data_IF_570754019298
#
_entry.id   IF_570754019298
#
_cell.length_a   1.000
_cell.length_b   1.000
_cell.length_c   1.000
_cell.angle_alpha   90.00
_cell.angle_beta   90.00
_cell.angle_gamma   90.00
#
_symmetry.space_group_name_H-M   'P 1'
#
loop_
_entity.id
_entity.type
_entity.pdbx_description
1 polymer ?
#
# COMPACT_ATOMS: atom_id res chain seq x y z
N UNK A 1 -16.57 -9.63 0.58
CA UNK A 1 -15.33 -9.75 0.12
C UNK A 1 -14.31 -8.72 1.19
N UNK A 2 -13.58 -9.09 2.16
CA UNK A 2 -12.65 -8.29 3.58
C UNK A 2 -12.14 -7.78 2.67
N UNK A 3 -11.92 -6.17 2.10
CA UNK A 3 -11.33 -5.44 1.65
C UNK A 3 -9.64 -5.22 2.67
N UNK A 4 -9.19 -5.82 3.19
CA UNK A 4 -7.80 -6.12 3.80
C UNK A 4 -6.83 -5.37 2.70
N UNK A 5 -5.80 -3.94 3.77
CA UNK A 5 -4.89 -3.26 2.95
C UNK A 5 -3.97 -4.36 2.61
N UNK A 6 -3.49 -4.90 3.43
CA UNK A 6 -2.34 -5.87 3.14
C UNK A 6 -2.46 -7.23 4.72
N UNK A 7 -2.20 -7.94 4.88
CA UNK A 7 -2.24 -8.59 6.33
C UNK A 7 -0.99 -8.35 7.25
N UNK A 8 -1.13 -8.99 8.06
CA UNK A 8 0.27 -8.70 9.15
C UNK A 8 1.68 -9.15 8.79
N UNK A 9 1.29 -10.64 8.33
CA UNK A 9 2.27 -11.66 7.38
C UNK A 9 3.34 -10.69 6.56
N UNK A 10 2.36 -10.02 5.38
CA UNK A 10 2.79 -9.79 4.52
C UNK A 10 3.56 -8.03 4.55
N UNK A 11 2.86 -7.50 5.49
CA UNK A 11 3.63 -6.62 6.09
C UNK A 11 5.21 -6.96 6.71
N UNK A 12 5.28 -8.11 7.80
CA UNK A 12 6.37 -8.36 8.23
C UNK A 12 7.03 -8.46 7.33
N UNK A 13 7.38 -9.87 5.89
CA UNK A 13 8.29 -10.00 5.09
C UNK A 13 8.48 -8.84 4.04
N UNK A 14 7.25 -7.32 3.96
CA UNK A 14 7.47 -6.64 3.34
C UNK A 14 9.07 -5.53 3.91
N UNK A 15 9.00 -5.95 5.71
CA UNK A 15 9.68 -5.10 6.49
C UNK A 15 11.29 -5.88 6.90
N UNK A 16 10.95 -7.06 6.91
CA UNK A 16 12.07 -7.57 6.55
C UNK A 16 12.91 -7.54 4.89
N UNK A 17 12.04 -7.52 3.90
CA UNK A 17 13.33 -7.23 2.96
C UNK A 17 13.54 -5.66 2.67
N UNK A 18 13.53 -4.75 3.35
CA UNK A 18 13.54 -3.55 3.35
C UNK A 18 14.84 -3.21 4.66
N UNK A 19 14.19 -4.15 5.51
CA UNK A 19 15.68 -4.03 6.31
C UNK A 19 16.91 -4.98 5.91
N UNK A 20 16.97 -5.81 5.22
CA UNK A 20 18.05 -6.18 4.44
C UNK A 20 18.54 -6.11 3.88
N UNK A 21 18.35 -4.61 2.87
CA UNK A 21 18.93 -3.94 1.73
C UNK A 21 19.86 -3.71 2.43
N UNK A 22 21.40 -3.56 1.18
CA UNK A 22 22.39 -2.40 1.38
C UNK A 22 21.80 -1.46 1.06
N UNK A 23 21.63 -1.45 0.38
CA UNK A 23 20.95 0.45 -0.19
C UNK A 23 19.78 0.81 0.41
N UNK A 24 20.68 1.31 1.89
CA UNK A 24 19.89 2.11 2.47
C UNK A 24 18.51 3.25 1.69
N UNK A 25 19.43 3.72 1.18
CA UNK A 25 18.38 5.10 0.35
C UNK A 25 17.66 4.24 -0.79
N UNK A 26 17.71 3.30 -1.61
CA UNK A 26 16.85 2.40 -1.89
C UNK A 26 15.28 1.97 -0.70
N UNK A 27 16.63 1.27 0.31
CA UNK A 27 15.01 0.80 1.19
C UNK A 27 14.69 2.08 1.77
N UNK A 28 14.75 3.29 1.90
CA UNK A 28 14.01 4.08 2.62
C UNK A 28 13.13 4.92 1.64
N UNK A 29 13.61 4.70 0.37
CA UNK A 29 12.79 4.98 -0.60
C UNK A 29 11.59 4.30 -1.09
N UNK A 30 11.82 3.20 -1.01
CA UNK A 30 10.95 2.25 -1.17
C UNK A 30 9.47 2.00 -0.26
N UNK A 31 10.14 1.91 1.28
CA UNK A 31 9.56 2.47 2.57
C UNK A 31 8.77 3.23 2.24
N UNK A 32 8.91 4.41 1.77
CA UNK A 32 8.17 5.62 1.59
C UNK A 32 7.11 5.56 0.61
N UNK A 33 7.08 4.85 -0.42
CA UNK A 33 6.53 4.96 -1.72
C UNK A 33 5.26 3.37 -0.93
N UNK A 34 6.16 2.78 -0.09
CA UNK A 34 4.99 1.72 0.79
C UNK A 34 3.77 2.17 1.52
N UNK A 35 4.53 3.11 2.84
CA UNK A 35 3.76 3.92 3.59
C UNK A 35 2.55 5.10 2.98
N UNK A 36 3.22 5.41 1.94
CA UNK A 36 2.17 6.40 1.06
C UNK A 36 1.06 6.18 0.29
N UNK A 37 1.26 4.58 -0.18
CA UNK A 37 0.14 3.77 -1.05
C UNK A 37 -0.49 3.40 0.28
N UNK A 38 -0.26 2.52 1.43
CA UNK A 38 -0.86 1.87 1.99
C UNK A 38 -1.68 2.83 3.01
N UNK A 39 -1.28 4.03 3.31
CA UNK A 39 -2.00 5.39 3.92
C UNK A 39 -2.90 5.74 3.34
N UNK A 40 -2.62 5.93 2.21
CA UNK A 40 -3.72 6.55 0.61
C UNK A 40 -5.20 5.62 0.44
N UNK A 41 -4.41 4.24 0.54
CA UNK A 41 -5.81 3.40 0.56
C UNK A 41 -6.72 3.01 1.78
N UNK A 42 -5.61 3.03 2.85
CA UNK A 42 -6.46 2.82 4.05
C UNK A 42 -7.34 4.08 4.48
N UNK A 43 -7.04 5.30 4.20
CA UNK A 43 -7.53 6.64 3.86
C UNK A 43 -9.21 6.31 3.10
N UNK A 44 -9.08 5.47 1.99
CA UNK A 44 -9.96 5.48 1.08
C UNK A 44 -11.18 4.51 1.97
N UNK A 45 -10.28 3.46 2.48
CA UNK A 45 -11.66 2.23 2.83
C UNK A 45 -11.91 2.80 3.75
N UNK A 46 -11.47 3.54 4.88
CA UNK A 46 -12.25 3.60 5.94
C UNK A 46 -13.27 5.19 5.73
N UNK A 47 -13.51 5.46 4.45
CA UNK A 47 -14.21 6.45 3.86
C UNK A 47 -14.99 7.24 4.58
N UNK A 48 -14.30 8.77 5.14
CA UNK A 48 -15.57 9.42 5.55
C UNK A 48 -16.19 10.75 4.65
N UNK A 49 -15.81 10.86 3.43
CA UNK A 49 -15.59 11.46 2.60
C UNK A 49 -17.09 11.06 1.62
N UNK A 50 -17.70 11.94 2.54
CA UNK A 50 -19.29 12.45 2.04
C UNK A 50 -19.76 12.98 0.40
N UNK A 51 -18.47 13.57 -0.08
CA UNK A 51 -19.09 14.03 -1.26
C UNK A 51 -18.47 13.62 -2.08
N UNK A 52 -18.45 12.14 -2.23
CA UNK A 52 -18.06 10.97 -3.40
C UNK A 52 -19.26 9.98 -3.36
N UNK A 53 -19.51 10.02 -4.92
CA UNK A 53 -20.55 8.58 -4.99
C UNK A 53 -19.68 7.11 -4.35
N UNK A 54 -20.75 6.29 -4.55
CA UNK A 54 -20.24 4.91 -4.10
C UNK A 54 -19.45 4.49 -5.23
N UNK A 55 -19.83 4.85 -6.58
CA UNK A 55 -19.18 4.57 -7.74
C UNK A 55 -17.61 5.49 -7.88
N UNK A 56 -17.24 6.51 -7.67
CA UNK A 56 -16.16 7.36 -7.48
C UNK A 56 -15.33 6.54 -6.60
N UNK A 57 -15.66 6.55 -5.00
CA UNK A 57 -15.24 5.98 -4.25
C UNK A 57 -14.62 4.50 -4.37
N UNK A 58 -15.51 3.63 -5.21
CA UNK A 58 -15.09 2.08 -5.56
C UNK A 58 -14.04 2.23 -6.59
N UNK A 59 -14.01 3.50 -7.43
CA UNK A 59 -12.76 3.53 -8.34
C UNK A 59 -11.61 3.75 -7.63
N UNK A 60 -11.32 4.93 -6.72
CA UNK A 60 -10.32 5.44 -5.90
C UNK A 60 -9.82 4.03 -5.46
N UNK A 61 -10.66 3.35 -4.49
CA UNK A 61 -10.25 2.59 -3.95
C UNK A 61 -9.77 1.59 -5.04
N UNK A 62 -10.42 1.12 -6.01
CA UNK A 62 -9.45 -0.02 -6.96
C UNK A 62 -8.36 0.18 -7.38
N UNK A 63 -8.23 1.96 -7.11
CA UNK A 63 -6.70 2.17 -7.83
C UNK A 63 -5.83 2.59 -6.92
N UNK A 64 -6.39 2.83 -5.87
CA UNK A 64 -5.08 2.75 -4.56
C UNK A 64 -4.71 1.38 -4.50
N UNK A 65 -5.86 0.44 -4.51
CA UNK A 65 -5.54 -1.11 -4.29
C UNK A 65 -4.26 -1.81 -5.35
N UNK A 66 -4.50 -1.44 -6.67
CA UNK A 66 -3.63 -1.43 -7.42
C UNK A 66 -2.41 -0.84 -7.37
N UNK A 67 -1.98 0.41 -6.59
CA UNK A 67 -0.77 1.10 -6.12
C UNK A 67 -0.11 0.39 -5.41
N UNK A 68 -0.65 -0.15 -4.61
CA UNK A 68 -0.17 -1.06 -3.45
C UNK A 68 0.34 -1.48 -3.64
N UNK A 69 -0.45 -2.85 -4.50
CA UNK A 69 0.02 -4.32 -5.57
C UNK A 69 1.51 -4.18 -6.23
N UNK A 70 1.32 -3.02 -6.83
CA UNK A 70 2.38 -2.53 -7.74
C UNK A 70 3.70 -2.54 -7.01
N UNK A 71 3.56 -1.83 -5.40
CA UNK A 71 4.74 -1.65 -4.77
C UNK A 71 5.08 -2.36 -3.90
N UNK A 72 4.38 -3.37 -3.21
CA UNK A 72 4.15 -4.49 -2.92
C UNK A 72 5.20 -5.18 -3.77
N UNK A 73 4.51 -6.20 -4.86
CA UNK A 73 5.37 -6.50 -6.18
C UNK A 73 6.84 -6.01 -6.11
N UNK A 74 6.89 -4.46 -6.57
CA UNK A 74 8.40 -3.98 -6.78
C UNK A 74 8.92 -4.38 -5.47
N UNK A 75 8.83 -5.11 -3.86
CA UNK A 75 10.00 -4.92 -2.89
C UNK A 75 9.91 -6.37 -2.67
N UNK A 76 8.92 -7.27 -2.81
CA UNK A 76 8.86 -8.83 -2.95
C UNK A 76 9.81 -8.98 -3.98
N UNK A 77 10.19 -8.11 -5.38
CA UNK A 77 11.62 -9.01 -6.53
C UNK A 77 12.86 -8.74 -6.82
N UNK A 78 13.17 -7.83 -5.20
CA UNK A 78 14.16 -7.59 -4.92
C UNK A 78 15.14 -9.02 -4.17
#
# INVERSE_FOLDING_TARGET
MSDHIIDNHEIELIMEILESLEDERLAVTLLKEFNHATSHYGKLLMNKDLTLTHDEWKKKCDQAKHTVDLVVKKIMNL
#
